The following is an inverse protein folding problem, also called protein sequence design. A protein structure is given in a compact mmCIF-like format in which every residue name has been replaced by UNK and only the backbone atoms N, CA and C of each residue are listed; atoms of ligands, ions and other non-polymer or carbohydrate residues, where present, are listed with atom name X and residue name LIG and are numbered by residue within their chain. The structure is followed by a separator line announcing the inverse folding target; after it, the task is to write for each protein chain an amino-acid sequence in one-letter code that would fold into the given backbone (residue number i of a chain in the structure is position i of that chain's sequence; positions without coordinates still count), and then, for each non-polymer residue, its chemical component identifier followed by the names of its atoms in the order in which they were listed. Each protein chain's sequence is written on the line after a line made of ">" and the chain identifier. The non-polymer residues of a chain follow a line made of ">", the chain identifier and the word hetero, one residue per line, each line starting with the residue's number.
data_IF_576509243481
#
_entry.id   IF_576509243481
#
_cell.length_a   1.000
_cell.length_b   1.000
_cell.length_c   1.000
_cell.angle_alpha   90.00
_cell.angle_beta   90.00
_cell.angle_gamma   90.00
#
_symmetry.space_group_name_H-M   'P 1'
#
loop_
_entity.id
_entity.type
_entity.pdbx_description
1 polymer ?
#
# COMPACT_ATOMS: atom_id res chain seq x y z
N UNK A 1 -44.48 -5.60 9.94
CA UNK A 1 -42.90 -5.96 10.26
C UNK A 1 -42.36 -7.08 9.95
N UNK A 2 -41.56 -7.21 9.49
CA UNK A 2 -40.57 -8.49 9.32
C UNK A 2 -39.64 -8.95 10.51
N UNK A 3 -39.89 -10.36 10.95
CA UNK A 3 -39.77 -10.78 12.00
C UNK A 3 -38.43 -11.19 12.19
N UNK A 4 -37.19 -10.67 12.57
CA UNK A 4 -35.76 -10.85 12.69
C UNK A 4 -35.07 -12.02 13.48
N UNK A 5 -35.11 -13.43 13.01
CA UNK A 5 -34.66 -14.56 13.59
C UNK A 5 -33.15 -14.43 14.14
N UNK A 6 -31.87 -13.73 13.25
CA UNK A 6 -30.66 -13.63 13.78
C UNK A 6 -30.73 -12.35 15.10
N UNK A 7 -31.86 -11.72 15.61
CA UNK A 7 -31.95 -11.44 16.78
C UNK A 7 -32.14 -12.25 17.87
N UNK A 8 -32.77 -13.46 17.87
CA UNK A 8 -33.17 -14.75 18.66
C UNK A 8 -31.83 -15.85 18.62
N UNK A 9 -32.05 -16.15 17.56
CA UNK A 9 -30.53 -17.04 17.60
C UNK A 9 -29.39 -16.83 16.31
N UNK A 10 -28.35 -16.16 16.58
CA UNK A 10 -27.39 -15.73 15.59
C UNK A 10 -26.87 -16.93 14.80
N UNK A 11 -26.79 -17.61 15.18
CA UNK A 11 -26.30 -19.52 14.54
C UNK A 11 -27.28 -19.70 13.25
N UNK A 12 -28.89 -19.05 13.36
CA UNK A 12 -29.97 -20.09 12.50
C UNK A 12 -29.89 -19.41 11.18
N UNK A 13 -29.32 -20.27 10.09
CA UNK A 13 -28.65 -20.47 8.97
C UNK A 13 -29.95 -20.20 8.14
N UNK A 14 -31.29 -20.72 8.19
CA UNK A 14 -32.06 -21.37 7.31
C UNK A 14 -33.39 -20.84 8.25
N UNK A 15 -34.63 -20.46 7.65
CA UNK A 15 -35.84 -20.42 7.77
C UNK A 15 -36.83 -20.45 7.30
N UNK A 16 -38.02 -20.68 7.02
CA UNK A 16 -38.89 -20.69 6.07
C UNK A 16 -39.91 -19.17 6.29
N UNK A 17 -40.27 -18.91 4.75
CA UNK A 17 -40.67 -17.47 5.14
C UNK A 17 -41.77 -17.39 3.58
N UNK A 18 -42.25 -16.09 4.03
CA UNK A 18 -43.58 -15.97 2.76
C UNK A 18 -42.82 -14.39 2.48
N UNK A 19 -43.04 -14.66 1.20
CA UNK A 19 -42.74 -12.84 0.35
C UNK A 19 -43.89 -12.09 0.81
N UNK A 20 -43.72 -10.76 1.12
CA UNK A 20 -44.84 -9.58 1.08
C UNK A 20 -44.79 -8.71 0.10
N UNK A 21 -43.79 -8.52 -0.19
CA UNK A 21 -43.44 -7.57 -1.61
C UNK A 21 -42.29 -8.10 -2.77
N UNK A 22 -42.19 -7.89 -3.63
CA UNK A 22 -41.44 -7.71 -4.90
C UNK A 22 -41.64 -6.81 -5.87
N UNK A 23 -40.60 -6.21 -5.75
CA UNK A 23 -40.62 -4.54 -6.59
C UNK A 23 -39.36 -4.49 -7.52
N UNK A 24 -39.18 -4.42 -8.56
CA UNK A 24 -38.02 -3.80 -9.80
C UNK A 24 -37.46 -2.93 -8.67
N UNK A 25 -36.18 -3.04 -8.78
CA UNK A 25 -34.97 -2.40 -8.55
C UNK A 25 -34.02 -1.92 -9.64
N UNK A 26 -33.06 -0.97 -8.86
CA UNK A 26 -32.40 -0.72 -10.49
C UNK A 26 -31.23 -1.72 -10.59
N UNK A 27 -31.17 -2.72 -10.05
CA UNK A 27 -30.03 -3.87 -10.19
C UNK A 27 -30.88 -5.40 -9.44
N UNK A 28 -31.80 -5.93 -10.15
CA UNK A 28 -33.12 -7.00 -10.01
C UNK A 28 -33.67 -6.38 -9.18
N UNK A 29 -34.55 -6.82 -7.99
CA UNK A 29 -35.78 -7.18 -7.42
C UNK A 29 -35.42 -6.64 -6.00
N UNK A 30 -36.30 -6.06 -5.33
CA UNK A 30 -36.78 -5.65 -4.06
C UNK A 30 -37.24 -6.76 -3.18
N UNK A 31 -37.48 -7.51 -2.63
CA UNK A 31 -38.45 -8.52 -1.58
C UNK A 31 -38.39 -8.30 -0.06
N UNK A 32 -39.56 -8.18 0.16
CA UNK A 32 -39.37 -7.94 1.90
C UNK A 32 -40.40 -9.71 1.98
N UNK A 33 -39.74 -9.77 3.52
CA UNK A 33 -39.97 -11.55 3.96
C UNK A 33 -41.16 -10.96 5.79
N UNK A 34 -42.11 -11.92 5.63
CA UNK A 34 -42.50 -12.53 6.99
C UNK A 34 -41.55 -12.29 7.85
N UNK A 35 -40.46 -12.79 8.17
CA UNK A 35 -39.65 -12.88 8.68
C UNK A 35 -38.29 -13.53 8.11
N UNK A 36 -37.46 -13.39 8.38
CA UNK A 36 -35.86 -13.55 8.22
C UNK A 36 -34.83 -14.23 8.83
N UNK A 37 -33.78 -14.52 8.41
CA UNK A 37 -32.64 -15.41 8.59
C UNK A 37 -31.39 -14.20 8.45
N UNK A 38 -31.55 -13.18 7.28
CA UNK A 38 -30.35 -12.29 6.89
C UNK A 38 -30.79 -11.32 7.64
N UNK A 39 -28.79 -10.76 8.68
CA UNK A 39 -28.69 -9.75 8.75
C UNK A 39 -28.61 -8.73 7.68
N UNK A 40 -29.15 -7.30 7.66
CA UNK A 40 -28.98 -6.22 7.17
C UNK A 40 -27.46 -5.57 7.37
N UNK A 41 -27.12 -4.92 6.15
CA UNK A 41 -26.18 -3.30 6.66
C UNK A 41 -26.21 -3.04 7.89
N UNK A 42 -25.75 -3.10 9.25
CA UNK A 42 -26.07 -2.70 10.30
C UNK A 42 -24.65 -2.40 10.94
N UNK A 43 -24.60 -1.51 11.65
CA UNK A 43 -23.80 -1.62 13.24
C UNK A 43 -22.38 -1.70 12.82
N UNK A 44 -21.66 -0.96 11.45
CA UNK A 44 -21.03 -1.58 10.82
C UNK A 44 -20.30 -2.64 10.35
N UNK A 45 -21.17 -3.15 10.20
CA UNK A 45 -21.07 -4.82 9.53
C UNK A 45 -21.93 -5.27 8.65
N UNK A 46 -21.01 -5.83 7.29
CA UNK A 46 -21.90 -6.13 6.07
C UNK A 46 -23.07 -7.02 6.17
N UNK A 47 -24.28 -6.78 5.63
CA UNK A 47 -25.19 -7.61 5.07
C UNK A 47 -24.76 -9.77 5.09
N UNK A 48 -25.89 -10.10 5.39
CA UNK A 48 -25.80 -11.58 4.61
C UNK A 48 -26.01 -11.46 3.09
N UNK A 49 -25.47 -12.47 2.52
CA UNK A 49 -26.13 -13.20 1.07
C UNK A 49 -26.65 -14.47 1.34
N UNK A 50 -26.98 -14.96 0.92
CA UNK A 50 -27.68 -16.06 0.25
C UNK A 50 -28.72 -16.76 -1.06
N UNK A 51 -29.88 -17.51 -0.41
CA UNK A 51 -30.90 -18.38 -1.55
C UNK A 51 -32.07 -18.21 -0.81
N UNK A 52 -33.12 -17.63 -1.92
CA UNK A 52 -34.50 -18.22 -1.70
C UNK A 52 -34.93 -19.19 -2.41
N UNK A 53 -35.36 -20.40 -1.99
CA UNK A 53 -35.79 -21.50 -2.86
C UNK A 53 -37.19 -21.76 -2.87
N UNK A 54 -37.89 -21.68 -3.85
CA UNK A 54 -39.28 -21.84 -3.81
C UNK A 54 -40.01 -22.82 -4.95
N UNK A 55 -41.22 -23.62 -5.19
CA UNK A 55 -41.38 -24.28 -6.16
C UNK A 55 -40.68 -24.01 -7.77
N UNK A 56 -41.01 -22.64 -7.90
CA UNK A 56 -40.56 -22.19 -8.82
C UNK A 56 -38.96 -21.97 -9.99
N UNK A 57 -38.36 -22.47 -8.44
CA UNK A 57 -36.63 -22.10 -8.39
C UNK A 57 -35.95 -21.41 -7.18
N UNK A 58 -35.24 -21.13 -7.50
CA UNK A 58 -34.12 -20.70 -6.87
C UNK A 58 -33.82 -19.49 -6.91
N UNK A 59 -33.48 -18.49 -6.30
CA UNK A 59 -33.27 -16.95 -6.42
C UNK A 59 -32.02 -16.55 -4.93
N UNK A 60 -30.86 -15.45 -6.21
CA UNK A 60 -30.12 -15.28 -4.75
C UNK A 60 -29.99 -13.92 -4.47
N UNK A 61 -29.87 -14.14 -3.05
CA UNK A 61 -30.09 -12.74 -2.37
C UNK A 61 -28.93 -12.05 -1.82
N UNK A 62 -28.54 -10.92 -2.92
CA UNK A 62 -26.84 -10.19 -2.62
C UNK A 62 -26.18 -9.66 -2.11
N UNK A 63 -27.44 -8.50 -1.08
CA UNK A 63 -27.95 -7.94 0.09
C UNK A 63 -28.89 -7.79 0.50
N UNK A 64 -29.03 -7.11 2.06
CA UNK A 64 -30.19 -7.00 2.73
C UNK A 64 -29.89 -5.28 3.58
N UNK A 65 -30.99 -4.56 3.45
CA UNK A 65 -30.78 -3.41 4.04
C UNK A 65 -32.14 -2.98 4.46
N UNK A 66 -31.87 -2.59 5.76
CA UNK A 66 -32.88 -1.53 6.88
C UNK A 66 -33.51 -0.87 6.02
N UNK A 67 -34.55 -0.56 5.97
CA UNK A 67 -35.01 0.86 6.20
C UNK A 67 -36.07 1.08 6.76
N UNK A 68 -36.89 2.49 7.34
CA UNK A 68 -37.55 3.22 8.10
C UNK A 68 -38.81 1.93 8.29
N UNK A 69 -39.10 1.36 7.45
CA UNK A 69 -40.31 0.79 6.47
C UNK A 69 -40.47 -0.62 6.69
N UNK A 70 -39.06 -1.03 6.58
CA UNK A 70 -38.93 -2.73 5.81
C UNK A 70 -37.52 -3.36 6.16
N UNK A 71 -37.11 -4.47 6.45
CA UNK A 71 -36.20 -5.31 6.01
C UNK A 71 -36.18 -5.54 4.49
N UNK A 72 -35.25 -4.72 3.46
CA UNK A 72 -35.42 -5.20 1.72
C UNK A 72 -34.06 -6.18 1.77
N UNK A 73 -34.69 -7.48 1.20
CA UNK A 73 -33.78 -8.65 0.24
C UNK A 73 -33.45 -7.95 -1.19
N UNK A 74 -32.41 -7.37 -1.44
CA UNK A 74 -31.44 -7.60 -2.91
C UNK A 74 -31.37 -9.19 -3.53
N UNK A 75 -32.44 -9.33 -4.56
CA UNK A 75 -32.48 -10.52 -5.81
C UNK A 75 -32.40 -10.55 -6.68
N UNK A 76 -31.52 -11.25 -7.61
CA UNK A 76 -31.38 -11.64 -8.79
C UNK A 76 -32.65 -11.66 -9.76
N UNK A 77 -33.53 -12.20 -9.08
CA UNK A 77 -34.71 -12.46 -9.61
C UNK A 77 -35.72 -12.24 -8.90
N UNK A 78 -37.57 -12.04 -9.63
CA UNK A 78 -38.12 -11.79 -9.27
C UNK A 78 -38.63 -12.89 -8.79
N UNK A 79 -39.35 -12.49 -6.83
CA UNK A 79 -40.66 -13.89 -6.32
C UNK A 79 -41.57 -13.51 -6.19
N UNK A 80 -42.73 -13.61 -6.25
CA UNK A 80 -44.38 -13.46 -6.52
C UNK A 80 -44.44 -13.14 -5.23
N UNK A 81 -44.92 -11.90 -4.64
CA UNK A 81 -45.68 -11.76 -3.43
C UNK A 81 -47.00 -12.97 -3.26
N UNK A 82 -47.11 -13.52 -1.90
CA UNK A 82 -47.76 -14.36 -1.22
C UNK A 82 -47.12 -16.11 -1.44
N UNK A 83 -45.79 -15.97 -2.35
CA UNK A 83 -45.02 -16.90 -1.85
C UNK A 83 -44.02 -17.64 -0.94
N UNK A 84 -44.23 -19.10 -0.58
CA UNK A 84 -43.54 -19.63 0.81
C UNK A 84 -42.52 -20.08 0.20
N UNK A 85 -41.19 -19.51 0.75
CA UNK A 85 -39.91 -19.86 0.36
C UNK A 85 -39.32 -19.94 1.53
N UNK A 86 -37.86 -20.57 0.80
CA UNK A 86 -36.78 -21.12 2.03
C UNK A 86 -35.53 -20.23 1.80
N UNK A 87 -35.22 -19.48 3.17
CA UNK A 87 -34.16 -18.44 3.15
C UNK A 87 -33.20 -19.38 3.56
N UNK A 88 -32.06 -19.33 3.17
CA UNK A 88 -30.75 -19.81 3.82
C UNK A 88 -29.65 -18.79 3.45
N UNK A 89 -28.96 -18.19 4.40
CA UNK A 89 -28.16 -17.84 4.44
C UNK A 89 -26.18 -18.25 4.14
N UNK A 90 -25.69 -17.33 3.56
CA UNK A 90 -23.74 -17.96 3.55
C UNK A 90 -23.70 -18.50 4.90
N UNK A 91 -24.01 -19.76 5.51
CA UNK A 91 -22.99 -19.70 6.85
C UNK A 91 -21.56 -19.86 6.87
N UNK A 92 -20.58 -19.56 6.04
CA UNK A 92 -19.63 -19.08 6.08
C UNK A 92 -19.19 -17.94 6.23
N UNK A 93 -19.68 -17.06 5.38
CA UNK A 93 -19.67 -15.27 5.40
C UNK A 93 -20.15 -14.75 6.94
N UNK A 94 -21.50 -14.95 7.26
CA UNK A 94 -22.22 -15.03 8.78
C UNK A 94 -20.99 -15.77 10.04
N UNK A 95 -20.59 -16.34 9.86
CA UNK A 95 -19.66 -16.98 10.93
C UNK A 95 -18.17 -16.69 10.74
N UNK A 96 -17.86 -15.78 9.77
CA UNK A 96 -16.59 -14.86 9.51
C UNK A 96 -17.05 -13.79 10.02
N UNK A 97 -18.36 -13.32 10.01
CA UNK A 97 -18.56 -11.87 9.85
C UNK A 97 -18.73 -11.60 11.96
N UNK A 98 -19.44 -12.75 12.23
CA UNK A 98 -19.41 -13.27 14.09
C UNK A 98 -18.65 -13.32 14.64
N UNK A 99 -16.91 -13.69 14.23
CA UNK A 99 -15.97 -13.62 14.69
C UNK A 99 -15.03 -12.19 14.62
N UNK A 100 -15.18 -11.84 13.66
CA UNK A 100 -14.56 -10.28 13.22
C UNK A 100 -15.75 -9.35 14.37
N UNK A 101 -16.84 -9.83 14.63
CA UNK A 101 -17.79 -8.91 15.19
C UNK A 101 -17.25 -9.00 16.96
N UNK A 102 -16.90 -10.31 17.45
CA UNK A 102 -17.22 -10.84 18.61
C UNK A 102 -15.84 -10.62 18.90
N UNK A 103 -14.86 -10.60 18.24
CA UNK A 103 -13.03 -10.38 18.26
C UNK A 103 -13.10 -8.53 18.89
N UNK A 104 -13.82 -8.12 18.34
CA UNK A 104 -13.89 -6.28 17.80
C UNK A 104 -14.72 -5.96 19.52
N UNK A 105 -15.75 -7.06 20.17
CA UNK A 105 -15.96 -6.56 21.32
C UNK A 105 -14.90 -7.06 22.32
N UNK A 106 -14.47 -8.08 22.33
CA UNK A 106 -12.93 -8.56 22.85
C UNK A 106 -11.93 -7.83 23.22
N UNK A 107 -11.70 -7.07 21.73
CA UNK A 107 -10.56 -6.03 22.03
C UNK A 107 -11.06 -4.85 22.49
N UNK A 108 -12.07 -4.25 22.46
CA UNK A 108 -12.80 -3.07 22.94
C UNK A 108 -12.55 -2.87 24.21
N UNK A 109 -13.11 -3.85 25.02
CA UNK A 109 -13.12 -4.03 26.66
C UNK A 109 -11.84 -4.06 27.08
N UNK A 110 -10.80 -4.93 26.37
CA UNK A 110 -8.85 -4.98 26.75
C UNK A 110 -8.92 -3.66 26.82
N UNK A 111 -9.24 -2.91 25.88
CA UNK A 111 -8.63 -1.69 25.36
C UNK A 111 -8.97 -0.74 26.72
N UNK A 112 -10.40 -0.92 26.80
CA UNK A 112 -10.72 -0.27 28.28
C UNK A 112 -10.42 -0.53 29.29
N UNK A 113 -10.15 -1.82 29.77
CA UNK A 113 -9.86 -2.17 30.94
C UNK A 113 -8.52 -1.78 31.46
N UNK A 114 -7.43 -2.39 29.92
CA UNK A 114 -5.90 -1.89 30.75
C UNK A 114 -5.43 -0.60 30.25
N UNK A 115 -6.25 0.07 29.53
CA UNK A 115 -5.62 1.00 28.93
C UNK A 115 -6.39 2.41 29.61
N UNK A 116 -7.61 2.01 29.64
CA UNK A 116 -8.72 2.92 29.80
C UNK A 116 -8.93 3.67 28.70
N UNK A 117 -9.06 3.35 26.97
CA UNK A 117 -9.06 3.21 26.00
C UNK A 117 -10.27 2.79 25.33
N UNK A 118 -11.17 4.20 24.83
CA UNK A 118 -12.72 4.05 24.64
C UNK A 118 -12.76 3.77 23.37
N UNK A 119 -13.62 2.84 22.78
CA UNK A 119 -13.72 2.80 21.24
C UNK A 119 -14.67 3.57 20.99
N UNK A 120 -14.49 4.23 20.04
CA UNK A 120 -15.27 5.41 19.16
C UNK A 120 -15.38 5.04 18.05
N UNK A 121 -15.62 4.09 17.00
CA UNK A 121 -15.86 3.73 15.97
C UNK A 121 -15.50 1.94 15.47
N UNK A 122 -16.17 1.23 15.01
CA UNK A 122 -15.63 0.25 14.66
C UNK A 122 -16.53 0.32 12.65
N UNK A 123 -15.64 -0.48 12.14
CA UNK A 123 -16.19 -0.91 10.38
C UNK A 123 -15.80 -2.41 10.08
N UNK A 124 -16.53 -3.51 9.66
CA UNK A 124 -15.80 -4.50 8.89
C UNK A 124 -16.20 -4.33 7.62
N UNK A 125 -15.48 -4.66 7.50
CA UNK A 125 -15.32 -5.07 5.50
C UNK A 125 -15.14 -6.41 5.61
N UNK A 126 -15.10 -7.06 4.02
CA UNK A 126 -14.97 -8.04 3.65
C UNK A 126 -13.33 -8.64 3.98
N UNK A 127 -12.49 -7.75 3.64
CA UNK A 127 -11.00 -8.21 4.28
C UNK A 127 -10.73 -8.10 5.73
N UNK A 128 -11.03 -7.23 6.43
CA UNK A 128 -10.38 -6.61 7.61
C UNK A 128 -11.61 -6.09 8.41
N UNK A 129 -11.34 -5.96 9.97
CA UNK A 129 -12.32 -4.70 10.66
C UNK A 129 -11.51 -4.15 11.23
N UNK A 130 -11.96 -2.98 11.86
CA UNK A 130 -11.44 -1.46 12.49
C UNK A 130 -12.10 -1.40 13.36
N UNK A 131 -11.14 -0.88 14.43
CA UNK A 131 -11.41 0.04 15.56
C UNK A 131 -10.91 1.12 16.02
N UNK A 132 -11.50 2.47 15.93
CA UNK A 132 -10.89 3.12 16.27
C UNK A 132 -11.05 3.78 18.05
N UNK A 133 -9.75 3.61 18.47
CA UNK A 133 -9.83 4.06 19.72
C UNK A 133 -9.48 5.60 20.31
N UNK A 134 -9.91 6.17 21.26
CA UNK A 134 -10.27 7.71 21.40
C UNK A 134 -8.56 8.36 22.10
N UNK A 135 -7.48 7.44 22.09
CA UNK A 135 -6.15 7.28 22.85
C UNK A 135 -4.83 6.96 21.64
N UNK A 136 -3.72 7.27 21.55
CA UNK A 136 -2.42 6.32 21.04
C UNK A 136 -2.40 5.56 22.21
N UNK A 137 -2.10 3.89 21.32
CA UNK A 137 -1.34 3.10 22.38
C UNK A 137 0.22 2.74 21.63
N UNK A 138 1.13 2.99 22.48
CA UNK A 138 2.56 2.39 21.76
C UNK A 138 2.65 1.00 21.63
N UNK A 139 3.79 0.35 21.09
CA UNK A 139 3.81 -0.87 20.44
C UNK A 139 4.08 -1.82 21.61
N UNK A 140 4.33 -1.39 22.74
CA UNK A 140 4.11 -2.67 23.74
C UNK A 140 2.74 -2.69 24.43
N UNK A 141 1.81 -2.01 24.27
CA UNK A 141 0.33 -1.40 24.89
C UNK A 141 -0.30 -2.48 23.62
N UNK A 142 -0.11 -2.20 22.36
CA UNK A 142 -0.57 -2.95 21.42
C UNK A 142 -0.57 -4.92 21.20
N UNK A 143 0.95 -4.74 21.87
CA UNK A 143 1.51 -6.41 21.60
C UNK A 143 0.24 -6.82 23.28
N UNK A 144 0.31 -6.08 24.01
CA UNK A 144 -0.34 -6.38 25.22
C UNK A 144 -2.19 -6.42 25.23
N UNK A 145 -2.51 -5.67 24.06
CA UNK A 145 -3.66 -6.02 23.75
C UNK A 145 -4.23 -7.10 23.34
N UNK A 146 -3.25 -7.22 22.13
CA UNK A 146 -3.91 -8.37 21.32
C UNK A 146 -3.57 -9.81 22.18
N UNK A 147 -2.31 -9.61 23.30
CA UNK A 147 -2.02 -11.10 24.06
C UNK A 147 -3.24 -11.40 24.63
N UNK A 148 -4.04 -10.10 25.50
CA UNK A 148 -5.22 -9.95 26.50
C UNK A 148 -6.65 -10.62 25.77
N UNK A 149 -6.60 -10.02 24.55
CA UNK A 149 -7.78 -10.47 23.72
C UNK A 149 -7.83 -12.05 23.38
N UNK A 150 -6.86 -12.55 23.26
CA UNK A 150 -6.49 -14.02 22.90
C UNK A 150 -6.56 -14.73 23.63
N UNK A 151 -5.98 -14.33 24.86
CA UNK A 151 -6.30 -15.28 26.20
C UNK A 151 -7.88 -15.04 26.19
N UNK A 152 -8.33 -14.03 26.48
CA UNK A 152 -9.88 -14.35 26.95
C UNK A 152 -10.69 -15.04 25.61
N UNK A 153 -10.51 -14.94 24.48
CA UNK A 153 -11.02 -15.85 23.25
C UNK A 153 -10.27 -16.94 23.70
N UNK A 154 -9.55 -17.44 24.28
CA UNK A 154 -8.88 -19.14 24.56
C UNK A 154 -9.39 -19.53 26.10
N UNK A 155 -9.97 -18.64 26.80
CA UNK A 155 -11.22 -19.03 28.00
C UNK A 155 -12.49 -19.39 27.82
N UNK A 156 -12.55 -19.57 26.24
CA UNK A 156 -14.13 -19.96 25.84
C UNK A 156 -15.10 -19.74 26.63
N UNK A 157 -15.25 -18.51 27.10
CA UNK A 157 -16.56 -17.62 27.50
C UNK A 157 -17.56 -17.91 26.67
N UNK A 158 -18.78 -17.84 27.79
CA UNK A 158 -20.07 -17.58 27.27
C UNK A 158 -20.52 -15.83 26.61
N UNK A 159 -21.28 -16.21 25.33
CA UNK A 159 -21.70 -14.57 24.85
C UNK A 159 -23.38 -14.91 24.51
N UNK A 160 -24.13 -13.98 25.25
CA UNK A 160 -25.26 -14.26 25.40
C UNK A 160 -25.86 -12.73 24.50
N UNK A 161 -27.20 -12.62 24.18
CA UNK A 161 -27.94 -11.80 23.61
C UNK A 161 -28.87 -11.55 24.69
N UNK A 162 -29.54 -10.53 24.97
CA UNK A 162 -31.13 -10.27 25.97
C UNK A 162 -31.72 -9.19 25.49
N UNK A 163 -32.67 -8.93 25.40
CA UNK A 163 -34.00 -7.49 24.49
C UNK A 163 -34.47 -7.03 26.07
N UNK A 164 -34.78 -5.33 25.60
CA UNK A 164 -34.85 -4.91 27.23
C UNK A 164 -36.34 -4.19 26.52
N UNK A 165 -37.30 -4.01 27.49
CA UNK A 165 -38.36 -3.37 26.74
C UNK A 165 -38.03 -1.78 26.49
N UNK A 166 -37.00 -1.10 27.36
CA UNK A 166 -36.23 0.13 27.36
C UNK A 166 -35.31 0.23 27.73
N UNK A 167 -34.90 2.02 27.98
CA UNK A 167 -33.40 2.37 28.92
C UNK A 167 -33.39 2.55 29.82
N UNK A 168 -34.34 2.06 30.89
CA UNK A 168 -34.57 2.22 32.13
C UNK A 168 -34.70 0.59 32.62
N UNK A 169 -34.83 -0.45 31.76
CA UNK A 169 -34.30 -1.50 32.28
C UNK A 169 -33.23 -2.10 31.47
N UNK A 170 -32.08 -1.13 31.61
CA UNK A 170 -30.50 -1.53 31.32
C UNK A 170 -30.30 -0.48 32.51
N UNK A 171 -30.52 -0.18 33.61
CA UNK A 171 -30.17 0.28 34.91
C UNK A 171 -29.70 -0.90 35.22
N UNK A 172 -28.19 -0.47 35.97
CA UNK A 172 -27.63 -2.02 37.17
C UNK A 172 -26.72 -2.65 36.17
N UNK A 173 -27.26 -2.78 34.49
CA UNK A 173 -26.41 -3.53 33.85
C UNK A 173 -24.81 -2.93 34.07
N UNK A 174 -23.61 -3.80 33.66
CA UNK A 174 -22.08 -3.06 33.57
C UNK A 174 -21.98 -2.92 32.23
N UNK A 175 -22.84 -1.83 31.75
CA UNK A 175 -22.49 -1.79 30.19
C UNK A 175 -21.40 -0.78 30.01
N UNK A 176 -20.39 -1.37 29.40
CA UNK A 176 -19.19 -0.78 28.76
C UNK A 176 -19.16 0.33 27.62
N UNK A 177 -20.18 0.41 26.73
CA UNK A 177 -21.13 0.96 25.95
C UNK A 177 -22.57 0.83 26.02
N UNK A 178 -23.36 2.46 26.10
CA UNK A 178 -24.33 2.44 25.78
C UNK A 178 -24.40 3.96 24.80
N UNK A 179 -25.08 3.23 23.60
CA UNK A 179 -25.82 4.36 22.59
C UNK A 179 -27.26 4.64 23.11
N UNK A 180 -27.00 5.97 23.07
CA UNK A 180 -28.24 6.99 23.18
C UNK A 180 -29.32 6.97 22.54
N UNK A 181 -30.46 6.90 23.14
CA UNK A 181 -31.31 6.90 22.12
C UNK A 181 -31.94 5.66 21.01
N UNK A 182 -31.64 4.64 21.88
CA UNK A 182 -32.39 3.50 21.42
C UNK A 182 -33.68 3.14 20.82
N UNK A 183 -34.33 2.89 19.92
CA UNK A 183 -35.92 2.63 19.80
C UNK A 183 -35.60 1.04 20.51
N UNK A 184 -36.51 0.86 21.84
CA UNK A 184 -37.11 -0.39 21.86
C UNK A 184 -37.48 -1.39 20.91
N UNK A 185 -37.02 -2.71 21.17
CA UNK A 185 -36.15 -3.27 22.42
C UNK A 185 -35.07 -2.86 22.06
N UNK A 186 -34.08 -2.55 23.55
CA UNK A 186 -32.49 -2.66 23.42
C UNK A 186 -32.30 -3.84 23.45
N UNK A 187 -31.29 -4.48 22.32
CA UNK A 187 -30.94 -5.64 22.62
C UNK A 187 -29.16 -5.43 23.55
N UNK A 188 -29.09 -6.25 24.30
CA UNK A 188 -27.29 -6.36 24.82
C UNK A 188 -26.56 -7.61 24.37
N UNK A 189 -25.91 -7.58 24.38
CA UNK A 189 -25.05 -8.52 23.95
C UNK A 189 -23.50 -8.58 25.20
N UNK A 190 -23.25 -9.80 25.81
CA UNK A 190 -23.00 -9.97 27.26
C UNK A 190 -21.53 -11.18 26.73
N UNK A 191 -20.38 -10.92 26.96
CA UNK A 191 -19.61 -11.74 27.51
C UNK A 191 -18.87 -12.50 29.30
N UNK A 192 -19.39 -13.23 29.16
CA UNK A 192 -19.34 -13.71 30.66
C UNK A 192 -18.13 -12.73 30.83
N UNK A 193 -18.28 -12.26 32.00
CA UNK A 193 -17.18 -11.86 33.25
C UNK A 193 -15.98 -11.04 32.52
N UNK A 194 -16.54 -10.44 31.28
CA UNK A 194 -15.93 -9.34 29.94
C UNK A 194 -16.79 -8.43 29.62
N UNK A 195 -16.94 -8.42 28.42
CA UNK A 195 -17.86 -7.34 27.81
C UNK A 195 -19.74 -7.33 27.80
N UNK A 196 -20.31 -6.11 28.10
CA UNK A 196 -21.14 -5.69 27.98
C UNK A 196 -21.64 -4.68 27.56
N UNK A 197 -22.37 -4.52 26.27
CA UNK A 197 -22.87 -3.16 25.62
C UNK A 197 -23.92 -3.67 24.50
N UNK A 198 -24.48 -2.45 24.32
CA UNK A 198 -25.88 -2.33 23.02
C UNK A 198 -25.48 -2.85 21.99
N UNK A 199 -25.99 -4.09 21.38
CA UNK A 199 -25.51 -4.13 20.09
C UNK A 199 -26.88 -5.29 19.37
N UNK A 200 -26.50 -5.24 17.94
CA UNK A 200 -27.46 -5.50 16.99
C UNK A 200 -27.51 -6.95 16.49
N UNK A 201 -25.47 -7.14 16.26
CA UNK A 201 -25.28 -7.50 15.07
C UNK A 201 -25.98 -9.15 15.51
N UNK A 202 -25.37 -10.12 14.97
CA UNK A 202 -24.84 -11.54 15.10
C UNK A 202 -23.76 -11.67 16.02
N UNK A 203 -23.89 -12.33 17.15
CA UNK A 203 -22.24 -12.93 17.41
C UNK A 203 -21.84 -14.45 17.86
N UNK A 204 -20.88 -14.88 17.85
CA UNK A 204 -20.68 -16.43 18.13
C UNK A 204 -21.09 -16.23 19.67
N UNK A 205 -21.40 -17.72 19.63
CA UNK A 205 -21.79 -18.53 20.90
C UNK A 205 -21.11 -18.25 22.05
N UNK A 206 -19.72 -18.58 22.25
CA UNK A 206 -18.86 -18.38 22.67
C UNK A 206 -17.20 -18.18 22.32
N UNK A 207 -16.82 -17.45 23.29
CA UNK A 207 -15.42 -16.35 22.91
C UNK A 207 -14.43 -17.47 22.16
N UNK A 208 -13.88 -18.98 22.11
CA UNK A 208 -13.21 -19.74 21.81
C UNK A 208 -13.82 -20.13 19.83
N UNK A 209 -14.43 -19.59 19.75
CA UNK A 209 -15.42 -19.53 18.02
C UNK A 209 -14.55 -18.69 17.39
N UNK A 210 -14.39 -17.73 18.14
CA UNK A 210 -13.44 -16.32 17.43
C UNK A 210 -12.32 -16.72 16.69
N UNK A 211 -11.58 -17.83 17.63
CA UNK A 211 -10.36 -18.46 17.45
C UNK A 211 -9.12 -17.23 17.30
N UNK A 212 -8.37 -17.47 16.74
CA UNK A 212 -6.94 -16.63 16.74
C UNK A 212 -7.15 -14.93 16.40
N UNK A 213 -7.17 -14.16 17.23
CA UNK A 213 -6.83 -12.81 16.73
C UNK A 213 -5.85 -11.71 16.64
N UNK A 214 -5.55 -10.98 15.47
CA UNK A 214 -4.05 -10.93 14.81
C UNK A 214 -4.42 -9.50 14.56
N UNK A 215 -3.18 -8.49 15.44
CA UNK A 215 -3.37 -6.90 14.78
C UNK A 215 -2.40 -7.04 13.73
N UNK A 216 -3.18 -6.27 12.80
CA UNK A 216 -2.40 -5.97 11.48
C UNK A 216 -1.54 -4.66 11.19
N UNK A 217 -2.28 -3.64 12.02
CA UNK A 217 -2.05 -2.84 11.63
C UNK A 217 -2.64 -1.31 12.81
N UNK A 218 -1.68 -0.58 12.77
CA UNK A 218 -2.03 0.38 13.58
C UNK A 218 -1.75 1.89 13.02
N UNK A 219 -2.68 2.90 13.05
CA UNK A 219 -2.31 4.10 12.76
C UNK A 219 -2.73 5.28 13.43
N UNK A 220 -2.21 6.00 13.49
CA UNK A 220 -2.57 7.60 14.25
C UNK A 220 -4.18 8.07 13.38
N UNK A 221 -5.45 8.28 14.40
CA UNK A 221 -6.74 8.76 13.50
C UNK A 221 -6.73 9.48 14.71
N UNK A 222 -7.38 10.96 14.68
CA UNK A 222 -8.40 12.02 15.14
C UNK A 222 -7.87 11.93 16.58
N UNK A 223 -6.56 12.16 17.32
CA UNK A 223 -5.78 12.01 18.71
C UNK A 223 -5.44 10.88 19.29
N UNK A 224 -6.45 9.62 18.70
CA UNK A 224 -6.38 8.44 18.87
C UNK A 224 -5.37 7.84 17.85
N UNK A 225 -5.89 6.10 17.36
CA UNK A 225 -5.42 5.32 16.96
C UNK A 225 -6.35 4.46 16.35
N UNK A 226 -6.42 3.90 15.21
CA UNK A 226 -6.87 2.87 14.46
C UNK A 226 -6.35 1.81 14.64
N UNK A 227 -6.76 0.43 14.91
CA UNK A 227 -6.53 -0.39 15.03
C UNK A 227 -6.82 -1.59 13.64
N UNK A 228 -6.47 -1.96 12.85
CA UNK A 228 -6.91 -3.47 12.04
C UNK A 228 -6.35 -4.64 12.49
N UNK A 229 -7.39 -5.24 12.54
CA UNK A 229 -7.60 -6.64 12.93
C UNK A 229 -8.68 -7.37 12.02
N UNK A 230 -7.92 -8.55 12.31
CA UNK A 230 -8.44 -10.39 12.12
C UNK A 230 -8.62 -11.00 12.52
N UNK A 231 -9.61 -12.29 12.91
CA UNK A 231 -10.01 -12.93 13.55
C UNK A 231 -10.19 -14.76 12.33
N UNK A 232 -10.09 -15.45 13.52
CA UNK A 232 -10.12 -17.03 12.66
C UNK A 232 -9.72 -17.39 11.84
N UNK A 233 -10.33 -17.40 10.73
CA UNK A 233 -9.66 -17.99 9.24
C UNK A 233 -9.31 -16.68 8.53
N UNK A 234 -9.46 -15.62 8.77
CA UNK A 234 -8.73 -14.41 8.17
C UNK A 234 -7.70 -14.67 8.69
N UNK A 235 -7.47 -14.18 10.49
CA UNK A 235 -6.04 -14.04 11.06
C UNK A 235 -5.14 -15.12 10.44
N UNK A 236 -5.52 -16.95 10.15
CA UNK A 236 -5.03 -17.94 9.93
C UNK A 236 -4.24 -17.64 8.55
N UNK A 237 -4.96 -17.07 7.78
CA UNK A 237 -5.14 -16.92 6.35
C UNK A 237 -3.68 -15.76 6.00
N UNK A 238 -3.65 -14.78 7.00
CA UNK A 238 -2.90 -13.66 7.19
C UNK A 238 -1.63 -14.12 7.58
N UNK A 239 -1.62 -15.05 8.45
CA UNK A 239 -0.29 -15.69 9.74
C UNK A 239 0.41 -16.65 8.40
N UNK A 240 -0.11 -17.25 7.48
CA UNK A 240 -0.03 -18.48 6.19
C UNK A 240 0.90 -17.63 6.05
N UNK A 241 0.22 -16.27 4.82
CA UNK A 241 0.60 -15.86 4.00
C UNK A 241 1.95 -14.79 4.10
N UNK A 242 1.79 -14.43 5.50
CA UNK A 242 3.34 -14.16 6.16
C UNK A 242 4.69 -14.77 6.32
N UNK A 243 4.03 -16.70 6.72
CA UNK A 243 5.12 -17.48 6.75
C UNK A 243 5.76 -17.70 5.44
N UNK A 244 4.83 -18.01 4.32
CA UNK A 244 5.26 -18.10 3.20
C UNK A 244 6.06 -17.17 2.09
N UNK A 245 5.83 -15.94 3.08
CA UNK A 245 6.29 -14.86 2.60
C UNK A 245 7.95 -14.66 3.05
N UNK A 246 8.36 -15.18 4.09
CA UNK A 246 9.81 -15.41 4.70
C UNK A 246 10.27 -16.82 4.56
N UNK A 247 9.65 -17.47 3.98
CA UNK A 247 9.85 -19.22 3.89
C UNK A 247 10.90 -18.65 2.20
N UNK A 248 9.72 -18.15 1.30
CA UNK A 248 10.23 -17.67 -0.27
C UNK A 248 11.54 -17.07 0.22
N UNK A 249 11.75 -16.22 1.14
CA UNK A 249 13.56 -14.99 0.78
C UNK A 249 14.16 -16.18 1.73
N UNK A 250 13.95 -17.02 2.61
CA UNK A 250 15.07 -17.98 3.23
C UNK A 250 15.76 -18.23 2.07
N UNK A 251 15.00 -19.49 0.99
CA UNK A 251 14.91 -20.03 0.09
C UNK A 251 15.64 -19.15 -0.89
N UNK A 252 15.54 -18.01 -1.33
CA UNK A 252 16.27 -17.25 -1.80
C UNK A 252 17.60 -16.92 -1.11
N UNK A 253 17.90 -16.84 -0.17
CA UNK A 253 18.90 -16.69 0.64
C UNK A 253 19.84 -17.60 0.97
N UNK A 254 19.41 -18.88 0.85
CA UNK A 254 20.01 -20.53 0.69
C UNK A 254 20.05 -20.42 2.89
N UNK A 255 19.23 -19.70 3.70
CA UNK A 255 19.61 -19.61 5.10
C UNK A 255 18.14 -20.33 5.54
N UNK A 256 18.38 -20.43 6.99
CA UNK A 256 17.19 -20.49 7.55
C UNK A 256 16.15 -19.28 7.91
N UNK A 257 14.93 -19.58 8.15
CA UNK A 257 13.80 -18.18 8.69
C UNK A 257 14.38 -17.68 9.60
N UNK A 258 15.07 -17.86 10.23
CA UNK A 258 15.39 -16.82 11.52
C UNK A 258 16.68 -15.90 11.36
N UNK A 259 17.15 -16.07 10.35
CA UNK A 259 18.28 -16.04 10.13
C UNK A 259 18.06 -14.54 8.39
N UNK A 260 17.01 -14.45 7.97
CA UNK A 260 16.25 -14.23 6.96
C UNK A 260 16.77 -12.61 6.92
N UNK A 261 16.47 -11.91 7.99
CA UNK A 261 16.64 -10.50 8.28
C UNK A 261 18.23 -9.76 8.63
N UNK A 262 18.91 -11.16 8.95
CA UNK A 262 20.64 -10.91 9.16
C UNK A 262 21.37 -10.88 7.23
N UNK A 263 20.37 -12.23 6.47
CA UNK A 263 20.91 -12.26 5.19
C UNK A 263 20.66 -10.75 4.30
N UNK A 264 19.64 -10.06 4.39
CA UNK A 264 18.83 -9.28 4.07
C UNK A 264 20.04 -8.12 4.30
N UNK A 265 20.45 -7.78 5.76
CA UNK A 265 21.08 -6.68 5.71
C UNK A 265 22.70 -7.00 5.61
N UNK A 266 23.25 -7.96 5.41
CA UNK A 266 23.93 -8.45 4.61
C UNK A 266 24.33 -8.08 3.54
N UNK A 267 23.34 -8.56 2.46
CA UNK A 267 23.66 -7.89 1.19
C UNK A 267 23.12 -6.50 0.76
N UNK A 268 22.47 -5.75 1.99
CA UNK A 268 22.58 -4.19 1.84
C UNK A 268 24.19 -3.97 1.60
N UNK A 269 24.60 -4.51 2.86
CA UNK A 269 26.20 -4.17 3.03
C UNK A 269 26.93 -4.34 2.05
N UNK A 270 26.85 -5.20 1.64
CA UNK A 270 27.82 -5.76 0.10
C UNK A 270 27.56 -4.88 -1.31
N UNK A 271 26.01 -4.58 -1.25
CA UNK A 271 25.99 -4.11 -2.42
C UNK A 271 26.45 -2.42 -2.43
N UNK A 272 25.91 -1.80 -1.04
CA UNK A 272 27.31 -0.39 -0.78
C UNK A 272 27.87 -0.47 -0.76
N UNK A 273 29.09 -1.63 -0.36
CA UNK A 273 30.19 -1.42 -0.58
C UNK A 273 30.83 -1.96 -1.70
N UNK A 274 30.46 -2.47 -2.94
CA UNK A 274 30.31 -2.78 -4.33
C UNK A 274 30.14 -1.04 -4.98
N UNK A 275 28.92 -0.72 -4.37
CA UNK A 275 28.67 0.86 -4.85
C UNK A 275 29.72 1.63 -4.72
N UNK A 276 30.67 1.15 -3.08
CA UNK A 276 31.81 2.38 -3.10
C UNK A 276 33.19 2.30 -3.90
N UNK A 277 33.22 0.42 -4.30
CA UNK A 277 34.64 0.23 -4.66
C UNK A 277 33.95 0.73 -6.54
N UNK A 278 32.99 0.40 -6.88
CA UNK A 278 32.89 0.86 -8.31
C UNK A 278 33.10 2.42 -8.40
N UNK A 279 32.53 3.13 -7.65
CA UNK A 279 33.05 4.64 -7.39
C UNK A 279 34.16 5.14 -7.75
N UNK A 280 35.37 4.40 -6.83
CA UNK A 280 35.84 5.09 -6.47
C UNK A 280 37.40 3.98 -7.84
N UNK A 281 37.25 2.89 -8.63
CA UNK A 281 37.63 2.54 -9.20
C UNK A 281 37.05 3.58 -10.47
N UNK A 282 35.88 4.03 -10.96
CA UNK A 282 35.64 4.52 -12.14
C UNK A 282 36.04 6.20 -11.93
N UNK A 283 36.59 6.77 -10.44
CA UNK A 283 37.50 8.35 -10.09
C UNK A 283 38.23 7.84 -10.66
N UNK A 284 39.52 6.35 -10.67
CA UNK A 284 40.86 5.96 -10.65
C UNK A 284 41.16 6.02 -12.43
N UNK A 285 40.03 5.35 -12.86
CA UNK A 285 40.14 5.37 -14.65
C UNK A 285 40.18 6.84 -15.14
N UNK A 286 38.97 7.43 -14.27
CA UNK A 286 38.87 9.07 -15.20
C UNK A 286 40.05 9.71 -14.91
N UNK A 287 40.74 9.21 -13.64
CA UNK A 287 41.98 10.25 -12.93
C UNK A 287 43.28 9.73 -14.44
N UNK A 288 43.47 9.03 -14.68
CA UNK A 288 44.45 7.92 -15.83
C UNK A 288 43.98 8.97 -17.02
N UNK A 289 42.67 8.74 -17.81
CA UNK A 289 42.35 8.83 -18.89
C UNK A 289 42.40 10.46 -18.89
N UNK A 290 42.38 11.23 -17.92
CA UNK A 290 42.52 12.65 -17.74
C UNK A 290 44.16 13.29 -18.09
N UNK A 291 45.07 11.91 -17.43
CA UNK A 291 46.58 12.32 -17.65
C UNK A 291 46.96 11.94 -18.95
N UNK A 292 46.38 10.72 -19.76
CA UNK A 292 46.48 10.54 -21.47
C UNK A 292 45.87 12.00 -22.40
N UNK A 293 44.51 12.26 -21.91
CA UNK A 293 44.25 13.04 -22.73
C UNK A 293 45.11 14.92 -22.37
N UNK A 294 45.47 14.84 -20.95
CA UNK A 294 46.69 16.22 -21.08
C UNK A 294 47.82 16.07 -22.03
N UNK A 295 48.64 14.53 -22.05
CA UNK A 295 49.59 14.35 -22.77
C UNK A 295 49.21 14.32 -24.16
N UNK A 296 48.35 14.06 -24.44
CA UNK A 296 47.72 14.48 -25.82
C UNK A 296 47.54 16.27 -26.50
N UNK A 297 47.57 16.84 -25.41
CA UNK A 297 47.05 18.01 -25.53
C UNK A 297 47.96 18.94 -26.97
N UNK A 298 47.42 19.62 -27.90
CA UNK A 298 47.87 19.91 -29.01
C UNK A 298 48.16 21.34 -28.88
N UNK A 299 49.20 22.45 -29.48
CA UNK A 299 49.38 23.40 -29.01
C UNK A 299 48.78 24.20 -30.14
N UNK A 300 47.62 25.45 -29.88
CA UNK A 300 46.68 26.41 -30.85
C UNK A 300 47.39 27.78 -30.50
N UNK A 301 47.98 28.70 -30.85
CA UNK A 301 48.80 29.67 -30.85
C UNK A 301 49.07 29.91 -29.29
N UNK A 302 48.29 30.22 -28.28
CA UNK A 302 48.99 30.48 -26.53
C UNK A 302 48.20 29.49 -25.89
N UNK A 303 46.97 29.42 -26.31
CA UNK A 303 46.34 27.69 -25.46
C UNK A 303 46.35 27.01 -26.41
N UNK A 304 46.44 25.19 -24.93
CA UNK A 304 46.20 24.02 -25.61
C UNK A 304 45.12 23.80 -26.00
N UNK A 305 44.80 22.54 -27.16
CA UNK A 305 43.68 22.10 -27.31
C UNK A 305 43.71 20.38 -26.60
N UNK A 306 42.77 20.25 -25.66
CA UNK A 306 42.50 18.73 -25.53
C UNK A 306 41.61 17.69 -25.97
N UNK A 307 41.26 17.38 -27.22
CA UNK A 307 40.46 17.60 -27.58
C UNK A 307 40.40 15.68 -28.36
N UNK A 308 39.64 14.69 -28.05
CA UNK A 308 39.41 13.73 -27.88
C UNK A 308 37.65 13.15 -27.99
N UNK A 309 37.73 11.69 -28.71
CA UNK A 309 36.83 10.81 -28.97
C UNK A 309 37.12 9.60 -27.46
N UNK A 310 35.95 9.60 -26.43
CA UNK A 310 36.33 8.80 -25.34
C UNK A 310 35.35 7.67 -25.23
N UNK A 311 35.65 6.55 -25.60
CA UNK A 311 35.15 5.28 -25.45
C UNK A 311 34.74 4.60 -24.42
N UNK A 312 33.27 4.24 -23.62
CA UNK A 312 33.19 3.73 -22.62
C UNK A 312 33.02 4.94 -21.54
N UNK A 313 33.04 6.23 -21.57
CA UNK A 313 33.03 7.25 -20.51
C UNK A 313 30.90 7.81 -21.03
N UNK A 314 30.41 6.71 -19.69
CA UNK A 314 28.91 7.51 -19.54
C UNK A 314 29.20 8.99 -19.60
N UNK A 315 28.00 9.40 -20.10
CA UNK A 315 27.16 10.94 -20.22
C UNK A 315 27.85 12.11 -18.97
N UNK A 316 27.30 11.57 -17.90
CA UNK A 316 27.46 12.03 -16.16
C UNK A 316 29.02 12.51 -16.07
N UNK A 317 29.96 11.47 -16.61
CA UNK A 317 31.32 11.53 -16.53
C UNK A 317 32.31 12.09 -17.31
N UNK A 318 31.74 13.00 -18.39
CA UNK A 318 32.06 13.47 -19.43
C UNK A 318 33.01 15.29 -18.69
N UNK A 319 32.13 15.84 -18.26
CA UNK A 319 32.13 17.44 -17.37
C UNK A 319 33.54 16.77 -16.37
N UNK A 320 33.20 15.85 -15.69
CA UNK A 320 34.15 15.70 -14.23
C UNK A 320 35.79 15.44 -15.06
N UNK A 321 35.69 14.68 -16.33
CA UNK A 321 36.58 13.91 -16.95
C UNK A 321 37.53 15.36 -17.85
N UNK A 322 36.35 16.19 -18.00
CA UNK A 322 37.12 17.66 -18.85
C UNK A 322 38.05 18.53 -18.17
N UNK A 323 37.23 19.03 -16.90
CA UNK A 323 37.85 19.22 -15.69
C UNK A 323 38.79 19.12 -15.10
N UNK A 324 39.08 17.49 -15.16
CA UNK A 324 40.39 16.73 -14.71
C UNK A 324 41.67 16.85 -15.61
N UNK A 325 40.95 17.16 -17.27
CA UNK A 325 41.91 17.42 -18.60
C UNK A 325 42.41 18.38 -18.90
N UNK A 326 42.23 19.64 -17.79
CA UNK A 326 42.66 20.95 -18.04
C UNK A 326 44.12 21.07 -17.82
N UNK A 327 45.38 21.72 -18.33
CA UNK A 327 46.56 21.75 -18.29
C UNK A 327 46.59 22.99 -17.43
N UNK A 328 47.89 23.13 -16.89
CA UNK A 328 48.50 24.57 -15.90
C UNK A 328 48.69 25.61 -16.72
N UNK A 329 48.27 25.74 -18.28
CA UNK A 329 48.26 26.46 -19.33
C UNK A 329 46.53 26.85 -20.09
N UNK A 330 46.15 28.21 -20.29
CA UNK A 330 45.16 28.03 -21.17
C UNK A 330 44.85 27.03 -21.72
N UNK A 331 43.38 26.44 -21.42
CA UNK A 331 43.43 24.75 -22.78
C UNK A 331 41.74 25.38 -22.54
N UNK A 332 41.59 24.91 -23.90
CA UNK A 332 40.50 24.41 -24.55
C UNK A 332 40.20 22.89 -24.33
N UNK A 333 39.48 22.13 -23.90
CA UNK A 333 38.86 20.97 -23.41
C UNK A 333 37.59 20.58 -24.36
N UNK A 334 37.45 19.15 -25.65
CA UNK A 334 36.71 19.14 -26.54
C UNK A 334 36.70 17.64 -26.40
N UNK A 335 35.66 17.21 -25.63
CA UNK A 335 35.84 15.75 -25.25
C UNK A 335 34.28 14.96 -25.65
N UNK A 336 34.07 14.10 -26.88
CA UNK A 336 32.92 13.65 -27.09
C UNK A 336 33.02 11.97 -26.87
N UNK A 337 31.43 11.40 -26.21
CA UNK A 337 31.84 10.30 -26.30
C UNK A 337 29.71 9.53 -27.00
N UNK A 338 30.03 8.69 -27.98
CA UNK A 338 28.81 8.05 -28.34
C UNK A 338 28.78 6.57 -27.65
N UNK A 339 27.42 6.05 -27.29
CA UNK A 339 26.82 5.13 -26.93
C UNK A 339 25.96 4.61 -27.85
N UNK A 340 25.40 4.05 -28.63
CA UNK A 340 24.31 3.11 -29.36
C UNK A 340 23.45 3.84 -29.76
N UNK A 341 23.36 4.80 -28.78
CA UNK A 341 21.83 5.62 -29.35
C UNK A 341 21.83 7.52 -29.32
N UNK A 342 23.33 7.63 -28.72
CA UNK A 342 23.20 8.92 -29.13
C UNK A 342 25.08 8.98 -29.14
N UNK A 343 25.45 10.34 -29.25
CA UNK A 343 26.30 10.99 -28.78
C UNK A 343 26.63 12.36 -27.85
N UNK A 344 27.08 12.61 -27.04
CA UNK A 344 27.37 13.61 -26.20
C UNK A 344 28.49 14.30 -26.23
N UNK A 345 28.65 15.09 -25.79
CA UNK A 345 30.06 16.32 -26.02
C UNK A 345 30.16 17.38 -25.09
N UNK A 346 31.37 17.71 -24.52
CA UNK A 346 31.71 18.97 -23.29
C UNK A 346 32.13 19.58 -24.00
N UNK A 347 32.34 20.81 -23.95
CA UNK A 347 33.46 21.88 -24.42
C UNK A 347 33.42 22.48 -23.36
N UNK A 348 34.85 22.61 -22.51
CA UNK A 348 35.27 23.27 -21.20
C UNK A 348 36.70 24.01 -21.71
N UNK A 349 36.67 25.20 -21.05
CA UNK A 349 38.09 26.30 -21.31
C UNK A 349 38.53 26.62 -19.85
N UNK A 350 39.63 26.70 -19.56
CA UNK A 350 40.27 27.58 -18.28
C UNK A 350 39.91 28.82 -19.00
N UNK A 351 40.39 29.63 -17.82
CA UNK A 351 40.35 31.07 -17.48
C UNK A 351 41.46 31.73 -18.73
N UNK A 352 41.38 32.89 -19.42
CA UNK A 352 42.83 33.44 -20.71
C UNK A 352 41.99 32.77 -21.45
N UNK A 353 41.19 31.51 -22.04
CA UNK A 353 40.94 31.13 -23.77
C UNK A 353 41.07 32.39 -24.54
N UNK A 354 39.41 32.92 -24.22
CA UNK A 354 39.34 34.65 -24.55
C UNK A 354 38.27 33.45 -25.87
N UNK A 355 37.33 32.71 -25.78
CA UNK A 355 36.69 32.51 -26.70
C UNK A 355 35.77 32.28 -25.82
N UNK A 356 34.10 32.23 -27.19
CA UNK A 356 32.89 32.29 -26.07
C UNK A 356 32.43 31.02 -26.61
N UNK A 357 31.63 30.22 -25.32
CA UNK A 357 31.76 29.25 -25.13
C UNK A 357 30.59 28.75 -25.74
N UNK A 358 29.51 29.80 -26.00
CA UNK A 358 28.19 29.69 -26.45
C UNK A 358 27.92 29.57 -28.51
N UNK A 359 29.33 30.32 -28.80
CA UNK A 359 29.23 30.02 -30.65
C UNK A 359 29.86 29.07 -30.65
N UNK A 360 30.91 28.41 -30.15
CA UNK A 360 31.72 27.45 -30.20
C UNK A 360 30.61 26.08 -29.77
N UNK A 361 29.79 25.92 -28.78
CA UNK A 361 28.77 25.11 -29.07
C UNK A 361 27.81 24.90 -30.36
N UNK A 362 27.72 26.00 -30.85
CA UNK A 362 26.44 26.23 -32.17
C UNK A 362 27.21 25.53 -33.32
N UNK A 363 28.41 25.74 -33.15
CA UNK A 363 29.05 25.45 -34.50
C UNK A 363 29.33 23.81 -34.12
N UNK A 364 29.46 23.20 -32.89
CA UNK A 364 29.27 21.60 -32.58
C UNK A 364 28.18 20.93 -33.08
N UNK A 365 27.35 21.63 -32.80
CA UNK A 365 25.44 20.99 -32.28
C UNK A 365 25.01 21.10 -34.23
N UNK A 366 25.46 22.05 -34.89
CA UNK A 366 25.57 22.02 -36.54
C UNK A 366 26.21 21.41 -37.18
N UNK A 367 27.73 21.15 -36.80
CA UNK A 367 28.21 19.80 -37.31
C UNK A 367 27.70 18.59 -36.90
N UNK A 368 27.56 17.92 -35.53
CA UNK A 368 26.79 16.78 -35.10
C UNK A 368 25.11 16.66 -35.72
N UNK A 369 24.77 17.70 -35.95
CA UNK A 369 23.16 17.40 -36.39
C UNK A 369 22.32 17.48 -34.37
N UNK A 370 23.14 18.39 -33.62
CA UNK A 370 22.66 18.13 -31.98
C UNK A 370 22.02 19.07 -31.63
N UNK A 371 21.81 19.31 -30.43
CA UNK A 371 21.14 20.18 -29.77
C UNK A 371 21.90 20.43 -28.40
N UNK A 372 22.63 21.63 -27.88
CA UNK A 372 23.39 21.60 -26.48
C UNK A 372 23.29 23.44 -26.77
N UNK A 373 23.75 24.05 -25.46
CA UNK A 373 24.11 25.11 -24.93
C UNK A 373 25.68 25.52 -23.90
N UNK A 374 25.82 26.55 -23.91
CA UNK A 374 26.54 26.94 -22.93
C UNK A 374 26.57 28.47 -22.67
N UNK A 375 27.61 28.48 -21.42
CA UNK A 375 27.60 29.73 -20.79
C UNK A 375 29.04 30.15 -20.20
N UNK A 376 29.20 30.69 -20.15
CA UNK A 376 30.68 31.18 -19.91
C UNK A 376 31.61 30.76 -19.62
N UNK A 377 32.65 29.52 -19.24
CA UNK A 377 33.54 28.60 -19.53
C UNK A 377 32.99 27.18 -20.03
N UNK A 378 31.87 27.12 -20.46
CA UNK A 378 31.56 25.86 -20.39
C UNK A 378 30.05 25.49 -21.34
N UNK A 379 30.20 24.57 -22.10
CA UNK A 379 28.95 24.21 -23.09
C UNK A 379 28.98 22.70 -23.37
N UNK A 380 27.99 22.35 -23.50
CA UNK A 380 27.74 20.92 -23.26
C UNK A 380 26.21 20.01 -24.31
N UNK A 381 26.12 19.16 -25.34
CA UNK A 381 25.14 19.38 -25.94
C UNK A 381 25.41 17.28 -26.02
N UNK A 382 24.24 17.28 -27.16
CA UNK A 382 24.02 16.06 -27.34
C UNK A 382 23.86 15.58 -28.91
N UNK A 383 23.81 14.85 -29.68
CA UNK A 383 23.77 14.38 -30.82
C UNK A 383 23.04 13.05 -31.66
N UNK A 384 22.22 13.04 -32.29
CA UNK A 384 22.34 11.38 -32.82
C UNK A 384 23.45 10.95 -32.87
N UNK A 385 23.75 9.71 -32.85
CA UNK A 385 24.69 8.86 -33.76
C UNK A 385 24.62 8.70 -35.36
N UNK A 386 25.37 9.02 -35.81
CA UNK A 386 25.42 8.78 -37.49
C UNK A 386 26.85 8.35 -37.80
N UNK A 387 26.82 7.85 -39.65
CA UNK A 387 28.33 7.60 -40.01
C UNK A 387 28.76 9.01 -40.24
N UNK A 388 29.89 8.85 -40.11
CA UNK A 388 31.22 9.54 -40.11
C UNK A 388 31.12 10.77 -38.76
N UNK A 389 30.99 9.93 -38.05
CA UNK A 389 31.47 11.16 -36.78
C UNK A 389 33.02 11.20 -36.34
N UNK A 390 33.48 10.26 -37.00
CA UNK A 390 35.29 10.39 -36.83
C UNK A 390 35.52 11.79 -38.16
N UNK A 391 35.36 11.32 -38.91
CA UNK A 391 35.24 12.62 -40.12
C UNK A 391 34.80 14.05 -39.22
N UNK A 392 33.47 14.46 -39.06
CA UNK A 392 32.80 14.67 -37.96
C UNK A 392 33.80 15.81 -37.35
N UNK A 393 33.90 14.75 -36.03
CA UNK A 393 34.92 15.15 -34.93
C UNK A 393 36.53 15.47 -35.47
N UNK A 394 37.12 15.27 -36.70
CA UNK A 394 38.24 15.66 -36.86
C UNK A 394 38.68 17.17 -37.51
N UNK A 395 37.13 17.17 -38.43
CA UNK A 395 36.49 18.66 -38.35
C UNK A 395 36.23 19.67 -37.53
N UNK A 396 35.71 19.10 -36.45
CA UNK A 396 35.69 19.75 -35.15
C UNK A 396 36.80 20.65 -34.67
N UNK A 397 37.61 19.55 -34.36
CA UNK A 397 38.89 19.72 -33.53
C UNK A 397 39.87 20.42 -34.68
N UNK A 398 39.93 20.62 -35.98
CA UNK A 398 40.77 21.96 -37.03
C UNK A 398 40.18 22.89 -36.79
N UNK A 399 38.77 23.27 -36.99
CA UNK A 399 37.92 24.33 -36.19
C UNK A 399 38.35 24.84 -35.11
N UNK A 400 38.57 24.48 -34.29
CA UNK A 400 38.64 24.58 -32.69
C UNK A 400 40.46 24.87 -32.94
N UNK A 401 41.14 24.42 -32.98
CA UNK A 401 42.59 24.77 -33.19
C UNK A 401 42.51 25.93 -33.90
N UNK A 402 41.89 26.32 -35.10
CA UNK A 402 41.91 27.32 -35.42
C UNK A 402 41.48 29.36 -35.08
N UNK A 403 40.22 28.74 -34.02
CA UNK A 403 39.72 29.89 -33.45
C UNK A 403 40.77 29.83 -32.20
N UNK A 404 41.23 29.03 -31.81
CA UNK A 404 42.37 29.19 -30.73
C UNK A 404 43.46 30.02 -31.37
N UNK A 405 44.04 29.49 -32.37
CA UNK A 405 45.09 30.16 -33.23
C UNK A 405 44.40 32.05 -33.12
N UNK A 406 43.79 32.21 -33.68
CA UNK A 406 43.04 33.98 -33.68
C UNK A 406 42.32 34.07 -32.39
N UNK A 407 42.05 33.78 -31.50
CA UNK A 407 41.67 34.42 -30.36
C UNK A 407 43.36 35.32 -29.69
N UNK A 408 42.99 36.46 -29.62
CA UNK A 408 44.06 37.28 -29.08
C UNK A 408 44.36 37.39 -27.62
#
# INVERSE_FOLDING_TARGET
>A
MTRRLYLEDSHLTRCRARVLSCTPAQAGYDLTLDQTVFFPNAGGQPCDTGTLRFPGGAVTVTGCDETDDALVHHADRPVPAGTDVEAEIDRARRFDHMQQHTGEHLLSWCAFQRFGAVNVGFHLSEAYGTIDLDRPLDAAQLQELEQAANELAARDLAVTAASYASEAALEGLPLRKHAEGLTAPIRVVTIEGADCCTCCAPHCARTGEIGMLFLTDAVAWKGGVRLTFLCGLRALRHARAMHDAVDRLARRFSTGRENVEAAVQKQADELSAARRAERALGARVSAYLAQELRAGAERAGRALLVAAQVDGVEAKALRPLAQQALCNAPTLVFLLAADESRVQYVLLCSDGVGLDMGELCQAVNAALGGKGGGRGTMAQGSAPVRDGLSEAFAQLKGYLAQRLRAAR
#
